data_IF_480981994097
#
_entry.id   IF_480981994097
#
_cell.length_a   1.000
_cell.length_b   1.000
_cell.length_c   1.000
_cell.angle_alpha   90.00
_cell.angle_beta   90.00
_cell.angle_gamma   90.00
#
_symmetry.space_group_name_H-M   'P 1'
#
loop_
_entity.id
_entity.type
_entity.pdbx_description
1 polymer ?
#
# COMPACT_ATOMS: atom_id res chain seq x y z
N UNK A 1 4.29 31.27 -23.52
CA UNK A 1 3.48 29.90 -22.48
C UNK A 1 3.33 28.58 -23.38
N UNK A 2 3.86 27.54 -23.14
CA UNK A 2 3.40 26.59 -24.02
C UNK A 2 2.33 25.44 -23.34
N UNK A 3 1.82 25.71 -24.55
CA UNK A 3 0.15 24.65 -24.58
C UNK A 3 -0.29 23.88 -24.15
N UNK A 4 -1.08 22.62 -23.76
CA UNK A 4 -0.99 21.06 -23.43
C UNK A 4 -0.80 20.65 -25.16
N UNK A 5 -1.52 21.74 -25.95
CA UNK A 5 -1.53 21.29 -27.73
C UNK A 5 -0.13 21.03 -28.32
N UNK A 6 0.88 21.88 -27.66
CA UNK A 6 2.07 22.12 -28.32
C UNK A 6 3.71 21.02 -27.76
N UNK A 7 2.78 20.18 -26.49
CA UNK A 7 3.51 19.13 -26.40
C UNK A 7 3.69 18.00 -27.27
N UNK A 8 4.41 17.72 -27.76
CA UNK A 8 4.76 16.79 -28.94
C UNK A 8 5.08 15.39 -28.26
N UNK A 9 5.00 14.15 -28.19
CA UNK A 9 4.81 12.89 -28.07
C UNK A 9 4.51 12.91 -26.28
N UNK A 10 5.16 12.49 -25.40
CA UNK A 10 5.21 12.46 -23.85
C UNK A 10 5.61 13.62 -23.35
N UNK A 11 5.65 14.57 -24.02
CA UNK A 11 6.15 15.64 -23.49
C UNK A 11 7.82 15.21 -22.24
N UNK A 12 8.46 14.50 -22.89
CA UNK A 12 9.57 13.86 -22.12
C UNK A 12 9.46 13.24 -20.94
N UNK A 13 8.15 13.21 -20.39
CA UNK A 13 7.93 12.14 -19.36
C UNK A 13 8.21 10.82 -18.75
N UNK A 14 8.26 9.93 -20.48
CA UNK A 14 9.10 8.69 -20.49
C UNK A 14 8.12 7.46 -19.74
N UNK A 15 6.66 7.69 -19.41
CA UNK A 15 6.04 7.20 -18.72
C UNK A 15 6.36 5.59 -19.02
N UNK A 16 5.99 5.73 -20.37
CA UNK A 16 6.00 3.89 -20.16
C UNK A 16 7.42 3.17 -19.98
N UNK A 17 8.67 3.85 -19.96
CA UNK A 17 9.98 3.33 -19.57
C UNK A 17 10.11 3.25 -18.19
N UNK A 18 9.33 4.20 -17.40
CA UNK A 18 9.21 4.17 -16.28
C UNK A 18 8.24 3.05 -15.52
N UNK A 19 6.89 2.58 -15.96
CA UNK A 19 6.45 1.55 -15.85
C UNK A 19 7.36 0.34 -16.22
N UNK A 20 8.26 0.56 -16.90
CA UNK A 20 8.64 -0.91 -17.27
C UNK A 20 9.82 -1.35 -16.34
N UNK A 21 10.70 -0.35 -15.93
CA UNK A 21 11.55 0.08 -15.15
C UNK A 21 11.41 -0.44 -13.45
N UNK A 22 9.67 0.34 -13.23
CA UNK A 22 8.90 -0.63 -12.34
C UNK A 22 8.73 -1.94 -12.06
N UNK A 23 8.13 -2.35 -13.12
CA UNK A 23 7.78 -3.92 -12.87
C UNK A 23 9.26 -4.81 -13.39
N UNK A 24 10.06 -4.36 -13.55
CA UNK A 24 11.48 -5.24 -13.91
C UNK A 24 12.17 -4.78 -12.20
N UNK A 25 12.20 -4.25 -11.15
CA UNK A 25 12.17 -4.16 -10.20
C UNK A 25 11.14 -4.58 -8.98
N UNK A 26 10.07 -4.94 -9.44
CA UNK A 26 9.34 -5.25 -9.15
C UNK A 26 9.11 -6.96 -9.05
N UNK A 27 9.34 -7.57 -9.94
CA UNK A 27 9.70 -8.97 -10.28
C UNK A 27 11.03 -9.28 -9.66
N UNK A 28 12.30 -8.45 -9.82
CA UNK A 28 13.40 -8.43 -8.85
C UNK A 28 13.05 -8.84 -7.54
N UNK A 29 12.43 -8.35 -6.76
CA UNK A 29 12.49 -7.97 -5.28
C UNK A 29 11.44 -9.23 -4.82
N UNK A 30 10.01 -9.42 -5.58
CA UNK A 30 9.71 -10.83 -5.27
C UNK A 30 10.14 -12.08 -6.06
N UNK A 31 10.86 -12.41 -6.56
CA UNK A 31 11.39 -13.54 -7.30
C UNK A 31 11.85 -13.92 -6.00
N UNK A 32 12.28 -13.55 -4.85
CA UNK A 32 12.77 -15.13 -3.40
C UNK A 32 11.13 -14.93 -2.53
N UNK A 33 9.98 -14.21 -2.69
CA UNK A 33 8.94 -14.53 -2.16
C UNK A 33 7.90 -15.73 -3.25
N UNK A 34 7.78 -16.66 -2.22
CA UNK A 34 7.97 -18.39 -3.00
C UNK A 34 6.14 -18.33 -2.89
N UNK A 35 5.28 -17.76 -2.37
CA UNK A 35 3.82 -17.85 -2.92
C UNK A 35 3.25 -16.44 -1.78
N UNK A 36 2.15 -16.04 -3.17
CA UNK A 36 1.18 -15.00 -2.78
C UNK A 36 -0.03 -15.21 -2.67
N UNK A 37 -0.67 -14.43 -1.44
CA UNK A 37 -1.83 -14.75 -1.42
C UNK A 37 -2.47 -13.53 -1.19
N UNK A 38 -3.44 -13.06 -2.53
CA UNK A 38 -4.57 -11.99 -2.37
C UNK A 38 -5.89 -12.05 -1.16
N UNK A 39 -5.97 -11.84 -0.08
CA UNK A 39 -7.14 -11.33 0.34
C UNK A 39 -8.16 -10.52 -0.07
N UNK A 40 -8.88 -10.71 -0.87
CA UNK A 40 -9.84 -9.25 -1.27
C UNK A 40 -11.60 -9.66 -0.71
N UNK A 41 -12.15 -8.62 -0.64
CA UNK A 41 -13.44 -8.73 -0.73
C UNK A 41 -14.54 -7.47 -1.61
N UNK A 42 -15.31 -7.94 -1.76
CA UNK A 42 -16.52 -6.68 -2.54
C UNK A 42 -17.37 -5.96 -1.62
N UNK A 43 -17.09 -5.92 -0.48
CA UNK A 43 -17.54 -5.04 0.62
C UNK A 43 -16.67 -4.76 1.61
N UNK A 44 -17.04 -3.31 2.25
CA UNK A 44 -16.16 -3.02 3.53
C UNK A 44 -16.60 -4.27 4.81
N UNK A 45 -16.39 -3.78 5.96
CA UNK A 45 -16.70 -4.69 7.39
C UNK A 45 -16.70 -6.58 7.41
N UNK A 46 -16.62 -6.69 6.11
CA UNK A 46 -16.54 -8.25 6.28
C UNK A 46 -15.36 -9.03 6.67
N UNK A 47 -14.48 -8.65 7.69
CA UNK A 47 -13.60 -9.67 8.09
C UNK A 47 -12.27 -9.81 7.26
N UNK A 48 -11.91 -9.66 6.18
CA UNK A 48 -10.32 -9.35 5.60
C UNK A 48 -9.52 -9.37 6.34
N UNK A 49 -9.56 -8.04 6.76
CA UNK A 49 -8.14 -7.87 8.01
C UNK A 49 -7.66 -8.76 9.33
N UNK A 50 -9.07 -9.05 9.54
CA UNK A 50 -8.95 -10.18 10.59
C UNK A 50 -8.36 -11.53 10.16
N UNK A 51 -8.96 -12.18 9.14
CA UNK A 51 -9.16 -13.05 8.13
C UNK A 51 -7.19 -13.30 7.50
N UNK A 52 -6.62 -12.24 6.89
CA UNK A 52 -5.16 -11.76 6.96
C UNK A 52 -4.55 -11.98 7.80
N UNK A 53 -4.38 -10.74 8.85
CA UNK A 53 -3.96 -11.20 10.41
C UNK A 53 -3.89 -12.89 10.75
N UNK A 54 -4.62 -13.46 11.06
CA UNK A 54 -4.77 -14.59 11.47
C UNK A 54 -4.33 -15.86 10.93
N UNK A 55 -4.36 -15.72 9.32
CA UNK A 55 -3.49 -16.63 8.25
C UNK A 55 -2.34 -16.34 8.70
N UNK A 56 -1.81 -15.32 8.21
CA UNK A 56 -0.20 -14.63 8.53
C UNK A 56 0.61 -14.91 9.83
N UNK A 57 -0.57 -15.00 11.24
CA UNK A 57 0.30 -15.56 11.87
C UNK A 57 0.19 -16.76 12.56
N UNK A 58 -0.50 -17.62 12.33
CA UNK A 58 -0.58 -19.37 11.89
C UNK A 58 0.15 -19.75 11.15
N UNK A 59 0.82 -19.21 9.87
CA UNK A 59 1.72 -19.41 8.87
C UNK A 59 3.30 -18.96 9.74
N UNK A 60 3.08 -18.06 10.55
CA UNK A 60 4.41 -17.27 11.20
C UNK A 60 4.54 -18.39 12.35
N UNK A 61 3.37 -18.33 12.73
CA UNK A 61 3.98 -19.87 13.74
C UNK A 61 4.00 -20.78 13.31
N UNK A 62 4.33 -21.30 12.52
CA UNK A 62 4.59 -22.96 12.17
C UNK A 62 5.92 -22.29 11.43
N UNK A 63 6.68 -21.43 11.95
CA UNK A 63 8.55 -20.88 11.54
C UNK A 63 8.47 -20.63 9.83
N UNK A 64 7.01 -20.49 9.32
CA UNK A 64 7.58 -19.69 7.97
C UNK A 64 7.75 -17.82 8.00
N UNK A 65 8.65 -17.75 7.21
CA UNK A 65 9.10 -16.34 6.71
C UNK A 65 7.68 -15.32 5.97
N UNK A 66 7.08 -14.55 6.45
CA UNK A 66 5.83 -14.04 6.44
C UNK A 66 6.01 -12.68 6.22
N UNK A 67 5.38 -12.10 5.36
CA UNK A 67 5.44 -10.78 5.22
C UNK A 67 3.74 -10.09 5.01
N UNK A 68 3.46 -9.05 5.09
CA UNK A 68 1.84 -8.75 4.92
C UNK A 68 2.06 -7.29 4.87
N UNK A 69 1.35 -7.19 3.62
CA UNK A 69 1.17 -6.11 3.34
C UNK A 69 -0.69 -5.58 2.96
N UNK A 70 -0.34 -4.32 3.58
CA UNK A 70 -2.22 -3.97 3.82
C UNK A 70 -2.20 -2.52 2.33
N UNK A 71 -2.96 -3.04 1.96
CA UNK A 71 -3.18 -1.45 0.94
C UNK A 71 -4.53 -0.85 1.08
N UNK A 72 -5.51 -1.29 2.11
CA UNK A 72 -6.45 -0.88 2.35
C UNK A 72 -6.85 0.44 2.59
N UNK A 73 -6.91 1.65 1.83
CA UNK A 73 -6.47 2.84 2.07
C UNK A 73 -7.94 3.64 3.04
N UNK A 74 -8.98 3.01 3.00
CA UNK A 74 -10.38 3.47 3.47
C UNK A 74 -10.26 2.89 4.93
N UNK A 75 -9.76 1.67 5.65
CA UNK A 75 -9.76 1.78 7.08
C UNK A 75 -8.74 0.92 7.44
N UNK A 76 -7.44 1.31 6.89
CA UNK A 76 -6.76 0.39 7.08
C UNK A 76 -6.39 -0.58 8.75
N UNK A 77 -6.46 -1.46 8.85
CA UNK A 77 -6.25 -1.74 10.46
C UNK A 77 -5.63 -3.11 10.93
N UNK A 78 -4.46 -3.00 10.03
CA UNK A 78 -3.29 -4.29 10.05
C UNK A 78 -1.97 -4.46 11.31
N UNK A 79 -2.18 -2.64 11.04
CA UNK A 79 -1.32 -2.33 12.10
C UNK A 79 -1.18 -2.03 13.23
N UNK A 80 -2.57 -1.80 13.89
CA UNK A 80 -2.96 -2.08 14.57
C UNK A 80 -3.57 -3.13 15.52
N UNK A 81 -4.30 -4.04 14.80
CA UNK A 81 -4.82 -5.39 14.78
C UNK A 81 -2.96 -6.41 15.41
N UNK A 82 -2.16 -6.10 15.09
CA UNK A 82 -1.22 -7.01 15.42
C UNK A 82 0.13 -6.10 16.22
N UNK A 83 -0.21 -4.92 16.66
CA UNK A 83 0.19 -4.21 17.70
C UNK A 83 1.69 -3.41 17.30
N UNK A 84 1.88 -3.28 15.91
CA UNK A 84 2.87 -2.22 15.42
C UNK A 84 2.46 -1.08 15.02
N UNK A 85 1.84 -0.39 15.28
CA UNK A 85 0.87 0.93 14.88
C UNK A 85 1.87 2.24 15.36
N UNK A 86 2.45 1.71 16.52
CA UNK A 86 3.44 2.97 16.88
C UNK A 86 4.69 2.97 16.33
N UNK A 87 4.58 1.96 15.34
CA UNK A 87 5.88 1.59 14.40
C UNK A 87 6.25 3.11 13.66
N UNK A 88 6.87 4.13 13.10
CA UNK A 88 7.54 4.88 12.10
C UNK A 88 8.32 4.25 10.76
N UNK A 89 7.83 4.31 9.74
CA UNK A 89 8.49 3.67 8.76
C UNK A 89 9.47 4.56 8.62
N UNK A 90 10.66 3.87 8.42
CA UNK A 90 11.97 4.43 7.89
C UNK A 90 12.29 4.52 6.12
N UNK A 91 12.45 5.50 5.59
CA UNK A 91 12.49 5.72 4.35
C UNK A 91 14.16 5.22 3.95
N UNK A 92 14.56 4.22 3.63
CA UNK A 92 16.08 3.59 3.05
C UNK A 92 16.17 3.92 1.58
N UNK A 93 17.65 3.86 0.75
CA UNK A 93 17.94 3.82 -0.33
C UNK A 93 17.53 2.82 -1.59
N UNK A 94 16.84 1.56 -1.11
CA UNK A 94 16.61 0.67 -1.58
C UNK A 94 14.90 0.19 -1.59
N UNK A 95 14.13 1.06 -0.16
CA UNK A 95 12.70 1.22 -0.16
C UNK A 95 12.69 1.40 1.42
N UNK A 96 11.21 1.21 1.87
CA UNK A 96 10.63 1.01 2.87
C UNK A 96 11.25 0.11 3.83
N UNK A 97 11.41 0.41 5.37
CA UNK A 97 11.74 -0.60 6.52
C UNK A 97 10.69 -0.84 6.96
N UNK A 98 9.79 -2.26 6.94
CA UNK A 98 8.48 -2.63 7.52
C UNK A 98 8.81 -2.88 9.04
N UNK A 99 7.48 -2.51 9.60
CA UNK A 99 7.68 -3.18 11.18
C UNK A 99 7.80 -4.23 11.08
N UNK A 100 8.30 -4.67 12.32
CA UNK A 100 8.50 -5.97 12.90
C UNK A 100 7.09 -6.37 13.89
N UNK A 101 6.67 -7.64 13.09
CA UNK A 101 5.06 -8.11 13.94
C UNK A 101 5.48 -9.45 14.72
N UNK A 102 4.09 -9.74 15.43
CA UNK A 102 4.86 -11.39 15.80
C UNK A 102 4.77 -12.25 15.72
N UNK A 103 5.69 -13.25 15.81
CA UNK A 103 6.90 -13.86 15.56
C UNK A 103 7.82 -13.66 14.44
N UNK A 104 8.27 -12.52 14.46
CA UNK A 104 8.89 -12.05 13.49
C UNK A 104 8.64 -11.10 12.56
N UNK A 105 7.22 -11.40 11.82
CA UNK A 105 6.76 -11.39 10.49
C UNK A 105 7.20 -9.67 9.93
N UNK A 106 7.20 -9.53 8.88
CA UNK A 106 7.55 -8.28 8.19
C UNK A 106 6.12 -7.73 8.19
N UNK A 107 5.85 -6.55 8.81
CA UNK A 107 4.25 -5.61 8.57
C UNK A 107 4.57 -4.22 7.71
N UNK A 108 3.83 -4.12 6.57
CA UNK A 108 3.56 -2.72 6.09
C UNK A 108 2.02 -2.64 5.67
N UNK A 109 1.50 -1.28 6.20
CA UNK A 109 0.19 -0.76 6.19
C UNK A 109 0.23 0.23 5.85
N UNK A 110 -0.72 0.89 5.74
CA UNK A 110 -1.10 2.57 5.29
C UNK A 110 -1.54 2.93 6.83
N UNK A 111 -1.94 2.14 8.09
CA UNK A 111 -2.17 2.61 9.17
C UNK A 111 -0.84 3.08 9.87
N UNK A 112 0.26 2.81 9.17
CA UNK A 112 1.45 3.30 10.04
C UNK A 112 1.90 4.93 9.52
N UNK A 113 1.37 5.26 8.91
CA UNK A 113 1.37 6.85 8.13
C UNK A 113 0.14 7.33 8.28
N UNK A 114 -0.83 6.82 9.38
CA UNK A 114 -2.08 7.62 10.37
C UNK A 114 -1.65 8.04 11.37
N UNK A 115 -1.77 9.42 11.63
CA UNK A 115 -1.58 9.95 12.92
C UNK A 115 -2.70 9.62 14.00
N UNK A 116 -3.90 8.90 13.87
CA UNK A 116 -4.75 8.49 14.53
C UNK A 116 -5.79 7.96 13.96
N UNK A 117 -6.69 6.92 14.49
CA UNK A 117 -7.76 5.79 13.91
C UNK A 117 -9.18 6.88 12.97
N UNK A 118 -8.81 8.08 13.62
CA UNK A 118 -10.10 9.00 13.26
C UNK A 118 -9.46 9.78 12.32
N UNK A 119 -8.54 9.78 11.72
CA UNK A 119 -7.57 10.51 10.54
C UNK A 119 -8.40 9.94 9.57
N UNK A 120 -8.84 10.49 8.44
CA UNK A 120 -9.10 10.15 7.34
C UNK A 120 -7.59 10.28 6.44
N UNK A 121 -8.20 9.26 5.67
CA UNK A 121 -6.51 9.69 4.52
C UNK A 121 -6.76 11.25 3.85
N UNK A 122 -6.22 12.01 3.95
CA UNK A 122 -6.41 13.47 3.21
C UNK A 122 -5.48 13.56 2.23
N UNK A 123 -6.14 13.57 1.12
CA UNK A 123 -5.54 13.83 -0.21
C UNK A 123 -5.12 14.76 -0.44
N UNK A 124 -4.19 15.60 -1.06
CA UNK A 124 -3.54 16.42 -1.25
C UNK A 124 -4.54 17.00 -2.37
N UNK A 125 -5.67 18.13 -2.12
CA UNK A 125 -6.23 18.53 -3.26
C UNK A 125 -6.25 20.41 -2.92
N UNK A 126 -6.79 20.76 -4.05
CA UNK A 126 -6.34 22.43 -3.74
C UNK A 126 -7.48 22.83 -3.16
N UNK A 127 -8.66 22.55 -2.70
CA UNK A 127 -9.58 22.57 -1.35
C UNK A 127 -9.95 20.98 -0.78
N UNK A 128 -10.25 21.56 0.48
CA UNK A 128 -11.22 20.26 0.88
C UNK A 128 -12.40 19.32 0.22
N UNK A 129 -13.01 20.63 -0.21
CA UNK A 129 -14.40 20.38 -1.24
C UNK A 129 -14.12 19.68 -2.27
N UNK A 130 -13.28 20.11 -3.07
CA UNK A 130 -12.86 18.94 -4.49
C UNK A 130 -12.76 17.79 -3.84
N UNK A 131 -11.65 17.62 -2.63
CA UNK A 131 -11.37 16.28 -2.68
C UNK A 131 -11.70 15.08 -2.75
N UNK A 132 -13.23 15.56 -2.68
CA UNK A 132 -14.39 14.40 -2.85
C UNK A 132 -14.10 14.00 -4.61
N UNK A 133 -14.06 14.74 -5.37
CA UNK A 133 -14.36 14.48 -7.25
C UNK A 133 -13.25 13.80 -6.99
N UNK A 134 -11.78 14.24 -6.48
CA UNK A 134 -10.50 13.85 -6.84
C UNK A 134 -10.39 12.13 -6.11
N UNK A 135 -11.50 11.54 -4.94
CA UNK A 135 -11.14 10.53 -4.24
C UNK A 135 -11.87 9.56 -5.17
N UNK A 136 -12.73 10.01 -5.78
CA UNK A 136 -13.59 8.74 -6.30
C UNK A 136 -12.87 8.75 -8.18
N UNK A 137 -12.19 9.76 -8.30
CA UNK A 137 -11.51 9.65 -9.50
C UNK A 137 -10.03 8.98 -9.29
N UNK A 138 -9.90 8.96 -8.15
CA UNK A 138 -8.24 8.61 -7.77
C UNK A 138 -8.06 7.23 -7.37
N UNK A 139 -9.07 6.45 -6.65
CA UNK A 139 -9.64 4.99 -6.63
C UNK A 139 -9.98 4.39 -7.30
N UNK A 140 -10.91 5.14 -8.50
CA UNK A 140 -10.99 4.68 -9.78
C UNK A 140 -9.55 3.70 -10.52
N UNK A 141 -8.46 4.85 -10.41
CA UNK A 141 -7.27 4.68 -11.41
C UNK A 141 -6.30 3.99 -10.37
N UNK A 142 -6.62 4.07 -9.31
CA UNK A 142 -5.44 2.93 -8.28
C UNK A 142 -5.65 1.27 -8.30
N UNK A 143 -6.66 0.81 -8.85
CA UNK A 143 -7.68 -0.13 -8.66
C UNK A 143 -8.07 -1.03 -9.82
N UNK A 144 -7.16 -0.08 -11.16
CA UNK A 144 -6.85 -0.51 -12.61
C UNK A 144 -5.34 -0.77 -12.84
#
# INVERSE_FOLDING_TARGET
MKTYADIVGDGGSNIVAQVQQQAVRLQDRLSHVHHIVGVVSGKGGVGKSVVTVNLATACAMQGLRVGVLDVDINGPSIAKMLGVRSYTPKVMPNGVMPAEGPCGMRVMSMDLFLPDDATPVLWSAPTQQDAYVWRGTMEMTTVR
#
